data_IF_166677578425
#
_entry.id   IF_166677578425
#
_cell.length_a   1.000
_cell.length_b   1.000
_cell.length_c   1.000
_cell.angle_alpha   90.00
_cell.angle_beta   90.00
_cell.angle_gamma   90.00
#
_symmetry.space_group_name_H-M   'P 1'
#
loop_
_entity.id
_entity.type
_entity.pdbx_description
1 polymer ?
#
# COMPACT_ATOMS: atom_id res chain seq x y z
N UNK A 1 -20.31 22.28 -54.42
CA UNK A 1 -20.15 21.51 -52.81
C UNK A 1 -19.19 21.40 -52.54
N UNK A 2 -18.49 22.02 -51.53
CA UNK A 2 -16.87 21.74 -50.95
C UNK A 2 -16.98 20.67 -49.59
N UNK A 3 -16.61 19.84 -49.88
CA UNK A 3 -16.62 18.52 -48.58
C UNK A 3 -15.82 19.31 -47.65
N UNK A 4 -16.09 20.20 -46.46
CA UNK A 4 -14.78 19.88 -45.40
C UNK A 4 -15.17 18.61 -44.98
N UNK A 5 -13.86 18.42 -45.03
CA UNK A 5 -13.27 16.89 -43.88
C UNK A 5 -12.63 17.56 -42.79
N UNK A 6 -13.17 17.18 -41.58
CA UNK A 6 -12.95 17.89 -40.40
C UNK A 6 -12.07 16.52 -39.20
N UNK A 7 -10.80 17.13 -39.69
CA UNK A 7 -9.43 16.51 -39.23
C UNK A 7 -10.16 16.53 -37.51
N UNK A 8 -10.39 15.00 -37.07
CA UNK A 8 -10.51 14.98 -35.86
C UNK A 8 -8.44 15.12 -35.13
N UNK A 9 -8.37 16.21 -34.41
CA UNK A 9 -7.26 16.39 -33.38
C UNK A 9 -7.23 14.75 -32.67
N UNK A 10 -6.40 14.02 -32.64
CA UNK A 10 -6.46 13.43 -31.62
C UNK A 10 -5.77 14.04 -30.76
N UNK A 11 -6.46 14.26 -29.11
CA UNK A 11 -5.65 14.33 -27.63
C UNK A 11 -4.93 14.04 -27.24
N UNK A 12 -3.59 13.87 -27.15
CA UNK A 12 -2.30 13.36 -26.67
C UNK A 12 -2.65 12.16 -25.32
N UNK A 13 -2.55 11.23 -25.38
CA UNK A 13 -2.29 10.42 -24.39
C UNK A 13 -2.01 10.86 -22.98
N UNK A 14 -2.74 10.10 -22.08
CA UNK A 14 -3.12 10.35 -20.93
C UNK A 14 -1.28 10.46 -20.12
N UNK A 15 -1.07 11.57 -19.69
CA UNK A 15 0.05 11.97 -18.90
C UNK A 15 0.35 10.82 -18.03
N UNK A 16 1.38 10.40 -18.06
CA UNK A 16 2.40 9.90 -16.79
C UNK A 16 1.70 10.04 -15.17
N UNK A 17 1.39 9.33 -14.49
CA UNK A 17 1.49 9.77 -13.29
C UNK A 17 2.74 9.73 -12.46
N UNK A 18 3.62 10.35 -13.13
CA UNK A 18 5.18 10.46 -12.54
C UNK A 18 4.97 10.61 -11.23
N UNK A 19 5.60 9.92 -10.58
CA UNK A 19 6.08 10.55 -8.85
C UNK A 19 6.06 11.97 -8.57
N UNK A 20 5.59 12.96 -8.20
CA UNK A 20 5.79 14.28 -8.19
C UNK A 20 7.02 14.87 -7.29
N UNK A 21 7.58 15.82 -7.43
CA UNK A 21 8.31 15.94 -6.68
C UNK A 21 8.58 16.31 -5.57
N UNK A 22 9.24 15.66 -4.35
CA UNK A 22 9.39 15.64 -2.79
C UNK A 22 10.52 17.45 -2.78
N UNK A 23 10.03 18.77 -2.24
CA UNK A 23 11.29 19.52 -1.85
C UNK A 23 12.49 19.02 -0.92
N UNK A 24 13.79 18.93 -1.30
CA UNK A 24 14.65 18.38 -0.81
C UNK A 24 15.32 17.11 -0.48
N UNK A 25 13.95 16.11 -1.74
CA UNK A 25 14.49 14.75 -1.83
C UNK A 25 14.53 14.69 -3.21
N UNK A 26 15.53 13.66 -3.47
CA UNK A 26 15.77 12.94 -5.16
C UNK A 26 14.72 11.66 -5.14
N UNK A 27 14.04 11.05 -6.27
CA UNK A 27 13.49 9.93 -6.35
C UNK A 27 14.25 8.75 -6.36
N UNK A 28 15.10 8.05 -5.20
CA UNK A 28 15.42 6.99 -5.43
C UNK A 28 15.34 5.71 -6.04
N UNK A 29 13.96 5.56 -6.56
CA UNK A 29 13.27 4.06 -6.91
C UNK A 29 11.81 4.84 -7.22
N UNK A 30 11.22 4.31 -7.83
CA UNK A 30 9.81 4.92 -8.53
C UNK A 30 9.37 3.62 -9.69
N UNK A 31 8.04 3.11 -10.07
CA UNK A 31 7.10 2.59 -10.62
C UNK A 31 6.07 3.20 -10.65
N UNK A 32 5.93 3.40 -12.11
CA UNK A 32 4.45 4.29 -13.12
C UNK A 32 3.26 3.10 -13.54
N UNK A 33 3.65 1.78 -13.29
CA UNK A 33 2.72 0.57 -14.15
C UNK A 33 2.57 1.12 -15.38
N UNK A 34 3.97 1.35 -16.25
CA UNK A 34 3.55 1.48 -17.71
C UNK A 34 3.43 0.03 -18.57
N UNK A 35 2.36 -0.01 -19.39
CA UNK A 35 2.14 -1.63 -20.10
C UNK A 35 0.85 -1.55 -20.63
N UNK A 36 0.79 -2.48 -21.61
CA UNK A 36 -0.57 -3.09 -22.09
C UNK A 36 -1.51 -3.13 -20.93
N UNK A 37 -2.74 -2.90 -21.77
CA UNK A 37 -4.01 -3.17 -21.07
C UNK A 37 -4.25 -4.76 -20.98
N UNK A 38 -4.52 -5.19 -19.33
CA UNK A 38 -4.21 -6.89 -19.15
C UNK A 38 -2.79 -7.11 -19.17
N UNK A 39 -1.91 -6.66 -19.73
CA UNK A 39 -0.84 -7.06 -18.50
C UNK A 39 -0.57 -7.18 -17.63
N UNK A 40 0.32 -8.13 -16.75
CA UNK A 40 0.66 -8.27 -15.39
C UNK A 40 1.80 -7.31 -14.91
N UNK A 41 1.94 -7.42 -13.87
CA UNK A 41 2.58 -5.89 -13.40
C UNK A 41 4.28 -6.78 -13.64
N UNK A 42 5.64 -6.12 -13.96
CA UNK A 42 6.69 -6.17 -14.20
C UNK A 42 7.50 -7.49 -13.20
N UNK A 43 7.69 -8.58 -13.59
CA UNK A 43 8.36 -9.62 -12.91
C UNK A 43 9.50 -9.50 -12.11
N UNK A 44 10.01 -8.26 -12.90
CA UNK A 44 11.77 -8.07 -12.39
C UNK A 44 11.58 -7.10 -11.32
N UNK A 45 10.23 -6.62 -10.89
CA UNK A 45 10.18 -5.44 -9.92
C UNK A 45 9.11 -5.73 -8.79
N UNK A 46 8.13 -6.89 -9.16
CA UNK A 46 6.78 -7.38 -8.57
C UNK A 46 7.18 -8.80 -7.68
N UNK A 47 6.96 -8.95 -7.24
CA UNK A 47 6.70 -11.04 -6.52
C UNK A 47 4.97 -10.67 -6.75
N UNK A 48 4.33 -11.57 -7.04
CA UNK A 48 2.49 -11.90 -6.72
C UNK A 48 2.26 -13.27 -5.54
N UNK A 49 1.81 -12.78 -5.09
CA UNK A 49 1.65 -13.80 -4.19
C UNK A 49 0.59 -14.20 -4.32
N UNK A 50 0.64 -15.73 -4.05
CA UNK A 50 -0.94 -16.55 -4.89
C UNK A 50 -1.63 -17.50 -3.93
N UNK A 51 -1.05 -17.69 -2.98
CA UNK A 51 -2.06 -18.48 -1.67
C UNK A 51 -0.88 -17.49 -0.12
N UNK A 52 -1.45 -17.16 0.53
CA UNK A 52 -1.56 -16.67 1.73
C UNK A 52 -2.63 -16.59 2.44
N UNK A 53 -2.35 -17.46 3.82
CA UNK A 53 -4.04 -17.24 4.79
C UNK A 53 -3.36 -16.92 6.41
N UNK A 54 -3.46 -15.46 6.72
CA UNK A 54 -2.45 -15.50 7.92
C UNK A 54 -3.79 -14.23 8.61
N UNK A 55 -5.08 -14.30 8.21
CA UNK A 55 -5.61 -13.07 9.00
C UNK A 55 -7.22 -13.79 8.88
N UNK A 56 -7.81 -14.78 8.78
CA UNK A 56 -8.80 -15.78 8.19
C UNK A 56 -9.50 -14.66 7.08
N UNK A 57 -8.73 -14.31 5.93
CA UNK A 57 -9.40 -14.04 4.96
C UNK A 57 -9.63 -15.09 3.84
N UNK A 58 -10.79 -14.86 3.08
CA UNK A 58 -11.74 -16.08 2.37
C UNK A 58 -11.31 -15.97 0.81
N UNK A 59 -10.10 -15.13 0.09
CA UNK A 59 -9.58 -14.81 -1.43
C UNK A 59 -9.13 -15.63 -1.21
N UNK A 60 -8.51 -16.03 -2.23
CA UNK A 60 -7.43 -16.56 -3.05
C UNK A 60 -6.51 -15.47 -3.80
N UNK A 61 -5.28 -15.38 -3.53
CA UNK A 61 -4.48 -14.31 -4.59
C UNK A 61 -4.20 -15.23 -5.77
N UNK A 62 -4.41 -14.12 -6.79
CA UNK A 62 -3.79 -14.91 -8.31
C UNK A 62 -2.78 -14.26 -8.90
N UNK A 63 -2.71 -14.27 -9.60
CA UNK A 63 -1.89 -13.43 -11.13
C UNK A 63 -2.64 -13.47 -12.35
N UNK A 64 -4.07 -13.48 -12.35
CA UNK A 64 -5.18 -13.50 -13.01
C UNK A 64 -5.20 -12.07 -13.74
N UNK A 65 -5.45 -11.64 -14.47
CA UNK A 65 -5.61 -10.05 -15.47
C UNK A 65 -6.98 -9.66 -14.69
N UNK A 66 -7.71 -10.86 -14.11
CA UNK A 66 -9.05 -10.32 -13.82
C UNK A 66 -8.87 -9.85 -11.77
N UNK A 67 -8.01 -9.92 -11.80
CA UNK A 67 -7.71 -9.50 -10.21
C UNK A 67 -6.18 -8.69 -10.34
N UNK A 68 -5.59 -8.84 -11.27
CA UNK A 68 -4.20 -8.02 -11.41
C UNK A 68 -4.27 -7.09 -12.51
N UNK A 69 -3.73 -6.34 -12.75
CA UNK A 69 -3.94 -6.00 -14.76
C UNK A 69 -3.28 -4.30 -14.56
N UNK A 70 -2.22 -4.01 -15.39
CA UNK A 70 -1.72 -3.21 -15.48
C UNK A 70 -3.36 -2.23 -16.56
N UNK A 71 -3.47 -1.29 -16.17
CA UNK A 71 -5.39 -0.94 -16.81
C UNK A 71 -4.69 -0.34 -18.80
N UNK A 72 -3.68 -0.31 -18.92
CA UNK A 72 -3.66 0.56 -20.33
C UNK A 72 -3.17 1.50 -20.63
N UNK A 73 -2.15 1.91 -19.62
CA UNK A 73 -1.24 3.11 -19.92
C UNK A 73 -0.14 3.09 -18.69
N UNK A 74 -1.15 3.32 -17.24
CA UNK A 74 -0.15 3.89 -16.66
C UNK A 74 -0.55 3.85 -15.09
N UNK A 75 -1.62 2.91 -14.88
CA UNK A 75 -2.00 2.17 -13.15
C UNK A 75 -2.08 0.87 -13.50
N UNK A 76 -2.19 0.25 -12.13
CA UNK A 76 -2.25 -1.26 -12.24
C UNK A 76 -3.11 -1.05 -11.19
N UNK A 77 -4.29 -2.27 -11.57
CA UNK A 77 -5.95 -2.23 -11.12
C UNK A 77 -5.59 -3.70 -9.61
N UNK A 78 -5.77 -3.56 -8.73
CA UNK A 78 -6.18 -4.61 -8.28
C UNK A 78 -7.99 -5.01 -7.59
N UNK A 79 -8.40 -6.15 -8.50
CA UNK A 79 -10.03 -6.49 -8.15
C UNK A 79 -10.16 -7.28 -7.82
N UNK A 80 -10.86 -7.37 -6.64
CA UNK A 80 -11.47 -8.57 -5.85
C UNK A 80 -12.73 -8.87 -6.74
N UNK A 81 -12.93 -10.21 -7.09
CA UNK A 81 -14.04 -11.17 -7.79
C UNK A 81 -14.42 -11.51 -6.89
N UNK A 82 -15.83 -12.29 -7.19
CA UNK A 82 -16.73 -13.37 -6.58
C UNK A 82 -17.35 -13.68 -7.24
N UNK A 83 -17.03 -15.08 -7.61
CA UNK A 83 -17.55 -16.43 -8.98
C UNK A 83 -18.62 -17.08 -8.44
N UNK A 84 -19.41 -17.41 -9.67
CA UNK A 84 -21.19 -17.90 -9.35
C UNK A 84 -21.26 -18.61 -7.73
N UNK A 85 -19.81 -19.52 -7.56
CA UNK A 85 -19.87 -20.52 -6.59
C UNK A 85 -19.91 -20.18 -4.91
N UNK A 86 -19.60 -18.88 -5.47
CA UNK A 86 -18.94 -17.78 -3.91
C UNK A 86 -17.78 -17.11 -3.59
N UNK A 87 -16.93 -17.97 -4.42
CA UNK A 87 -15.40 -18.04 -4.32
C UNK A 87 -15.01 -16.72 -4.40
N UNK A 88 -14.37 -16.13 -3.66
CA UNK A 88 -13.01 -14.85 -4.05
C UNK A 88 -12.30 -15.24 -4.31
N UNK A 89 -11.36 -14.26 -5.48
CA UNK A 89 -10.53 -13.80 -6.00
C UNK A 89 -10.30 -12.37 -5.58
N UNK A 90 -8.50 -12.32 -5.69
CA UNK A 90 -7.89 -10.55 -5.51
C UNK A 90 -6.53 -10.90 -6.08
N UNK A 91 -5.72 -9.57 -6.07
CA UNK A 91 -4.75 -9.20 -6.13
C UNK A 91 -4.04 -9.39 -5.28
N UNK A 92 -2.03 -9.43 -5.13
CA UNK A 92 -1.51 -8.96 -4.36
C UNK A 92 -0.32 -8.90 -4.46
N UNK A 93 0.58 -8.05 -4.44
CA UNK A 93 1.98 -7.82 -4.95
C UNK A 93 2.75 -7.41 -4.38
N UNK A 94 4.53 -7.75 -4.32
CA UNK A 94 5.15 -7.09 -2.86
C UNK A 94 6.74 -7.03 -3.75
N UNK A 95 7.00 -6.30 -3.94
CA UNK A 95 8.27 -5.37 -3.97
C UNK A 95 9.56 -6.22 -4.00
N UNK A 96 10.54 -6.77 -4.81
CA UNK A 96 11.53 -7.02 -5.01
C UNK A 96 12.79 -6.65 -4.21
N UNK A 97 12.55 -5.21 -4.25
CA UNK A 97 13.27 -4.48 -3.76
C UNK A 97 13.28 -3.82 -2.12
N UNK A 98 13.81 -3.68 -1.07
CA UNK A 98 13.80 -3.53 0.17
C UNK A 98 14.63 -2.14 0.41
N UNK A 99 13.78 -1.36 1.40
CA UNK A 99 14.42 0.09 1.73
C UNK A 99 14.72 0.24 3.04
N UNK A 100 15.98 0.63 3.72
CA UNK A 100 16.05 1.76 4.65
C UNK A 100 17.08 3.10 4.73
N UNK A 101 16.15 4.22 5.15
CA UNK A 101 17.05 4.97 5.31
C UNK A 101 18.41 5.11 5.90
N UNK A 102 19.58 5.54 5.41
CA UNK A 102 20.91 5.54 5.27
C UNK A 102 20.44 6.59 7.14
N UNK A 103 22.00 6.47 7.99
CA UNK A 103 22.14 7.38 9.24
C UNK A 103 22.19 8.74 8.59
N UNK A 104 21.38 9.72 9.57
CA UNK A 104 21.60 11.15 8.72
C UNK A 104 20.34 11.21 7.82
N UNK A 105 19.68 10.35 7.21
CA UNK A 105 18.75 10.50 5.93
C UNK A 105 17.16 11.08 6.15
N UNK A 106 16.43 11.43 5.71
CA UNK A 106 15.16 11.61 5.88
C UNK A 106 14.64 10.44 4.55
N UNK A 107 13.62 9.10 4.33
CA UNK A 107 13.45 8.45 3.24
C UNK A 107 12.13 8.85 3.26
N UNK A 108 11.36 8.69 2.25
CA UNK A 108 9.73 8.53 2.30
C UNK A 108 9.30 7.65 1.15
N UNK A 109 8.51 6.48 1.61
CA UNK A 109 7.72 6.06 0.48
C UNK A 109 6.29 6.31 0.24
N UNK A 110 5.96 6.64 -0.91
CA UNK A 110 4.57 7.13 -1.28
C UNK A 110 4.18 6.04 -2.48
N UNK A 111 2.53 6.31 -2.82
CA UNK A 111 1.88 5.96 -3.27
C UNK A 111 0.96 7.19 -3.61
N UNK A 112 -0.06 7.16 -4.64
CA UNK A 112 -1.48 7.17 -5.14
C UNK A 112 -2.09 6.30 -5.33
N UNK A 113 -3.29 6.64 -5.12
CA UNK A 113 -4.65 5.70 -5.67
C UNK A 113 -5.58 6.01 -5.23
N UNK A 114 -6.69 5.62 -5.47
CA UNK A 114 -8.21 5.61 -5.75
C UNK A 114 -8.88 4.16 -5.48
N UNK A 115 -10.09 4.63 -4.55
CA UNK A 115 -10.65 2.99 -4.76
C UNK A 115 -12.14 3.23 -5.49
N UNK A 116 -12.47 1.94 -5.67
CA UNK A 116 -13.90 1.86 -6.40
C UNK A 116 -14.95 2.38 -5.65
N UNK A 117 -16.17 2.88 -6.67
CA UNK A 117 -17.25 3.32 -5.88
C UNK A 117 -18.62 2.27 -5.82
N UNK A 118 -18.62 1.13 -5.45
CA UNK A 118 -19.51 0.55 -4.71
C UNK A 118 -19.91 0.57 -3.50
N UNK A 119 -21.08 0.52 -3.37
CA UNK A 119 -21.67 1.09 -2.36
C UNK A 119 -21.70 -0.16 -0.95
N UNK A 120 -21.87 -0.99 -1.18
CA UNK A 120 -22.13 -2.36 -0.32
C UNK A 120 -20.12 -3.30 -0.68
N UNK A 121 -18.88 -2.60 0.59
CA UNK A 121 -17.99 -3.30 0.36
C UNK A 121 -17.59 -4.20 1.55
N UNK A 122 -18.73 -4.46 2.22
CA UNK A 122 -18.62 -5.36 3.63
C UNK A 122 -17.13 -6.76 3.30
N UNK A 123 -16.53 -6.79 3.67
CA UNK A 123 -15.28 -7.09 3.97
C UNK A 123 -14.23 -6.97 3.18
N UNK A 124 -14.37 -6.31 2.17
CA UNK A 124 -13.03 -5.32 1.33
C UNK A 124 -12.59 -4.59 2.54
N UNK A 125 -10.77 -5.14 2.14
CA UNK A 125 -10.03 -4.72 2.82
C UNK A 125 -8.88 -4.10 1.85
N UNK A 126 -8.73 -3.20 0.92
CA UNK A 126 -7.43 -2.74 0.23
C UNK A 126 -6.30 -2.63 1.34
N UNK A 127 -5.54 -2.57 0.80
CA UNK A 127 -4.12 -2.27 1.97
C UNK A 127 -2.65 -1.87 0.99
N UNK A 128 -2.32 -0.50 1.72
CA UNK A 128 -0.80 -0.43 1.14
C UNK A 128 0.14 -0.20 2.30
N UNK A 129 1.49 -0.48 2.81
CA UNK A 129 2.26 -1.15 4.07
C UNK A 129 3.64 -1.89 3.42
N UNK A 130 4.22 -1.82 4.48
CA UNK A 130 5.70 -2.39 4.76
C UNK A 130 5.71 -3.73 5.58
N UNK A 131 6.66 -4.37 5.18
CA UNK A 131 7.01 -5.61 6.11
C UNK A 131 8.92 -5.63 5.66
N UNK A 132 9.21 -6.38 7.10
CA UNK A 132 10.39 -5.77 7.46
C UNK A 132 11.20 -7.11 6.41
N UNK A 133 12.28 -6.77 5.73
CA UNK A 133 12.71 -7.99 4.23
C UNK A 133 13.30 -9.27 5.57
N UNK A 134 13.47 -9.20 6.68
CA UNK A 134 14.10 -10.30 7.64
C UNK A 134 12.98 -11.35 7.35
N UNK A 135 11.70 -11.11 7.54
CA UNK A 135 10.60 -12.00 6.94
C UNK A 135 11.60 -13.44 5.77
N UNK A 136 11.38 -12.45 4.84
CA UNK A 136 12.56 -13.64 4.25
C UNK A 136 13.04 -14.45 4.17
N UNK A 137 14.11 -14.27 5.17
CA UNK A 137 15.13 -14.41 5.83
C UNK A 137 14.84 -15.23 7.17
N UNK A 138 13.48 -15.29 7.24
CA UNK A 138 13.28 -16.55 8.72
C UNK A 138 13.13 -15.72 10.04
N UNK A 139 13.08 -14.30 10.17
CA UNK A 139 12.67 -13.88 11.05
C UNK A 139 11.07 -13.62 10.82
N UNK A 140 9.99 -14.36 12.23
CA UNK A 140 8.73 -14.25 12.24
C UNK A 140 8.03 -12.96 12.61
N UNK A 141 6.80 -13.01 11.73
CA UNK A 141 6.08 -11.32 12.15
C UNK A 141 5.70 -11.97 13.96
N UNK A 142 6.07 -10.57 14.80
CA UNK A 142 5.77 -9.03 14.28
C UNK A 142 7.32 -9.07 14.50
N UNK A 143 7.86 -9.88 14.84
CA UNK A 143 9.63 -9.63 14.98
C UNK A 143 10.24 -8.75 14.20
N UNK A 144 9.79 -8.78 12.55
CA UNK A 144 10.45 -8.29 12.12
C UNK A 144 10.07 -6.93 11.41
N UNK A 145 9.26 -6.24 12.76
CA UNK A 145 8.44 -5.04 12.07
C UNK A 145 7.52 -4.90 10.95
N UNK A 146 6.46 -4.10 11.09
CA UNK A 146 5.38 -3.95 9.90
C UNK A 146 4.92 -2.63 9.96
N UNK A 147 5.05 -1.76 8.88
CA UNK A 147 4.11 -0.69 8.76
C UNK A 147 2.90 -0.56 8.11
N UNK A 148 2.27 -0.67 8.26
CA UNK A 148 0.63 -0.23 7.31
C UNK A 148 0.57 1.13 7.23
N UNK A 149 0.73 1.89 5.87
CA UNK A 149 0.77 3.23 5.68
C UNK A 149 -0.65 3.35 5.41
N UNK A 150 -1.44 2.39 5.07
CA UNK A 150 -2.79 2.75 5.15
C UNK A 150 -3.09 1.31 4.64
N UNK A 151 -4.19 1.14 5.51
CA UNK A 151 -5.84 -0.16 5.85
C UNK A 151 -6.62 0.74 5.77
N UNK A 152 -7.72 0.22 5.06
CA UNK A 152 -9.30 0.64 4.84
C UNK A 152 -10.05 -0.26 4.75
N UNK A 153 -11.25 -0.67 5.71
CA UNK A 153 -12.27 -1.74 5.96
C UNK A 153 -13.33 -1.40 5.36
N UNK A 154 -14.51 -2.27 4.88
CA UNK A 154 -15.79 -2.09 4.34
C UNK A 154 -16.22 -0.74 4.11
N UNK A 155 -15.44 0.03 3.17
CA UNK A 155 -15.32 0.91 1.78
C UNK A 155 -15.89 2.34 3.05
N UNK A 156 -15.25 2.03 4.54
CA UNK A 156 -15.17 3.30 4.80
C UNK A 156 -14.36 4.31 4.80
N UNK A 157 -15.01 5.70 4.99
CA UNK A 157 -14.39 6.94 4.93
C UNK A 157 -13.49 7.33 5.19
N UNK A 158 -12.58 6.22 6.20
CA UNK A 158 -11.49 6.25 7.00
C UNK A 158 -10.27 5.42 6.61
N UNK A 159 -9.07 5.46 6.74
CA UNK A 159 -8.02 4.59 6.94
C UNK A 159 -7.14 4.54 8.12
N UNK A 160 -6.28 3.66 8.46
CA UNK A 160 -5.60 3.50 9.85
C UNK A 160 -3.88 2.96 9.20
N UNK A 161 -3.47 4.20 9.63
CA UNK A 161 -2.04 3.63 9.79
C UNK A 161 -1.49 3.07 10.90
N UNK A 162 -1.17 1.89 10.69
CA UNK A 162 -0.49 1.45 12.14
C UNK A 162 0.78 0.75 12.13
N UNK A 163 1.15 0.36 13.34
CA UNK A 163 2.64 -0.25 13.79
C UNK A 163 2.51 -1.58 13.77
N UNK A 164 3.41 -2.59 13.86
CA UNK A 164 3.40 -3.73 14.70
C UNK A 164 4.53 -4.02 14.96
N UNK A 165 4.91 -4.42 15.81
CA UNK A 165 6.17 -5.31 16.14
C UNK A 165 6.74 -5.98 17.84
N UNK A 166 7.66 -7.15 17.90
CA UNK A 166 8.21 -7.25 19.14
C UNK A 166 7.62 -8.72 19.74
N UNK A 167 6.04 -8.85 19.57
CA UNK A 167 5.87 -10.01 20.42
C UNK A 167 4.25 -10.13 19.41
N UNK A 168 3.68 -11.53 19.80
CA UNK A 168 2.64 -11.50 18.90
C UNK A 168 1.07 -11.11 19.94
N UNK A 169 0.95 -10.89 21.08
CA UNK A 169 -0.02 -10.58 21.71
C UNK A 169 0.32 -9.25 23.00
N UNK A 170 0.31 -8.32 22.93
CA UNK A 170 -0.13 -7.07 23.97
C UNK A 170 1.37 -6.12 23.76
N UNK A 171 2.37 -6.43 24.44
CA UNK A 171 3.92 -5.62 24.16
C UNK A 171 3.27 -4.16 24.25
N UNK A 172 4.84 -3.78 23.62
CA UNK A 172 4.89 -2.52 22.99
C UNK A 172 3.98 -1.89 22.12
N UNK A 173 3.76 -2.55 21.20
CA UNK A 173 2.63 -2.35 20.16
C UNK A 173 1.55 -2.70 19.97
N UNK A 174 0.81 -3.10 21.48
CA UNK A 174 -0.02 -3.74 21.42
C UNK A 174 -0.96 -4.89 20.66
N UNK A 175 -0.35 -6.36 20.50
CA UNK A 175 -0.45 -6.98 19.23
C UNK A 175 -2.02 -8.23 19.88
N UNK A 176 -2.70 -8.31 19.01
CA UNK A 176 -2.49 -8.29 17.16
C UNK A 176 -3.03 -6.73 16.79
N UNK A 177 -3.45 -5.87 18.02
CA UNK A 177 -4.08 -4.64 17.11
C UNK A 177 -2.87 -3.72 16.68
N UNK A 178 -2.14 -3.71 16.92
CA UNK A 178 -1.03 -2.96 16.66
C UNK A 178 -0.91 -1.31 17.35
N UNK A 179 -0.15 -0.66 16.92
CA UNK A 179 -0.71 0.92 17.42
C UNK A 179 -1.06 1.06 16.27
N UNK A 180 -2.36 1.49 15.87
CA UNK A 180 -3.31 2.26 14.81
C UNK A 180 -3.77 3.78 15.02
N UNK A 181 -3.22 4.16 14.22
CA UNK A 181 -4.19 6.27 14.12
C UNK A 181 -5.17 6.02 13.25
N UNK A 182 -6.45 6.62 12.98
CA UNK A 182 -6.95 6.31 12.19
C UNK A 182 -7.07 7.79 11.81
N UNK A 183 -7.08 8.08 10.40
CA UNK A 183 -7.93 9.45 9.47
C UNK A 183 -8.53 9.05 8.55
N UNK A 184 -9.71 10.23 8.38
CA UNK A 184 -10.59 10.19 7.45
C UNK A 184 -10.15 10.54 6.10
N UNK A 185 -10.73 9.63 5.34
CA UNK A 185 -10.50 10.01 3.92
C UNK A 185 -11.66 10.61 3.28
N UNK A 186 -11.55 11.87 2.15
CA UNK A 186 -12.45 12.76 1.87
C UNK A 186 -13.45 11.79 0.90
N UNK A 187 -13.46 11.24 0.22
CA UNK A 187 -13.87 10.78 -1.02
C UNK A 187 -13.01 8.98 -1.43
N UNK A 188 -13.61 8.62 -2.18
CA UNK A 188 -12.88 7.46 -3.53
C UNK A 188 -12.04 7.79 -4.27
N UNK A 189 -12.00 9.22 -4.56
CA UNK A 189 -10.58 9.28 -5.45
C UNK A 189 -9.19 9.09 -5.67
N UNK A 190 -8.60 9.72 -5.99
CA UNK A 190 -7.06 9.42 -6.18
C UNK A 190 -6.25 10.45 -4.73
N UNK A 191 -6.11 9.67 -3.76
CA UNK A 191 -5.27 9.93 -2.61
C UNK A 191 -4.10 9.41 -2.66
N UNK A 192 -2.94 10.32 -2.18
CA UNK A 192 -1.54 10.31 -1.80
C UNK A 192 -1.29 9.68 -0.18
N UNK A 193 -0.62 8.79 -0.12
CA UNK A 193 -0.64 8.26 1.23
C UNK A 193 0.91 8.07 0.90
N UNK A 194 1.54 8.80 2.12
CA UNK A 194 2.92 8.38 3.08
C UNK A 194 3.48 7.88 4.01
N UNK A 195 4.76 7.59 4.30
CA UNK A 195 5.39 7.00 5.61
C UNK A 195 6.76 7.51 4.95
N UNK A 196 7.40 8.80 6.27
CA UNK A 196 8.38 9.47 6.09
C UNK A 196 9.29 8.69 7.21
N UNK A 197 10.39 8.24 6.98
CA UNK A 197 10.54 8.06 7.71
C UNK A 197 12.25 8.90 8.30
N UNK A 198 12.31 9.55 9.55
CA UNK A 198 13.55 10.32 9.60
C UNK A 198 14.86 9.84 11.15
N UNK A 199 15.41 9.65 10.12
CA UNK A 199 17.02 9.31 10.74
C UNK A 199 18.14 10.34 10.88
N UNK A 200 17.44 11.74 10.26
CA UNK A 200 18.80 12.82 10.58
C UNK A 200 19.14 13.30 12.03
N UNK A 201 18.33 13.00 12.78
CA UNK A 201 19.18 12.82 14.19
C UNK A 201 19.96 11.48 14.76
N UNK A 202 21.46 12.07 15.47
CA UNK A 202 22.37 10.75 16.29
C UNK A 202 21.70 10.44 17.04
N UNK A 203 20.52 10.92 17.91
CA UNK A 203 20.02 10.03 19.19
C UNK A 203 18.51 9.09 18.40
N UNK A 204 17.88 8.38 18.37
CA UNK A 204 17.40 7.28 18.30
C UNK A 204 15.92 7.26 18.80
N UNK A 205 15.96 8.30 20.08
CA UNK A 205 15.02 8.89 20.79
C UNK A 205 14.20 9.73 20.13
N UNK A 206 14.92 10.40 18.79
CA UNK A 206 13.85 11.52 18.62
C UNK A 206 13.86 11.31 16.83
N UNK A 207 14.71 10.22 16.36
CA UNK A 207 14.38 9.46 15.46
C UNK A 207 12.54 9.59 15.27
N UNK A 208 11.95 9.48 13.50
CA UNK A 208 10.27 9.24 13.33
C UNK A 208 10.38 8.88 12.23
N UNK A 209 9.05 8.12 12.44
CA UNK A 209 8.63 6.94 11.10
C UNK A 209 6.72 7.74 11.49
N UNK A 210 6.91 9.03 10.41
CA UNK A 210 5.43 9.65 10.18
C UNK A 210 4.40 9.23 9.20
N UNK A 211 3.29 9.56 9.04
CA UNK A 211 2.29 8.37 8.24
C UNK A 211 1.91 10.25 7.52
N UNK A 212 1.59 9.89 6.31
CA UNK A 212 0.70 11.22 6.25
C UNK A 212 -0.24 10.77 4.78
N UNK A 213 -1.15 11.33 5.18
CA UNK A 213 -2.73 11.90 3.73
C UNK A 213 -2.83 13.20 2.95
N UNK A 214 -2.16 13.14 1.67
CA UNK A 214 -2.04 14.02 0.73
C UNK A 214 -1.64 15.24 1.35
N UNK A 215 -0.62 14.63 2.23
CA UNK A 215 1.12 16.04 2.63
C UNK A 215 0.64 15.82 4.16
N UNK A 216 -0.52 15.76 4.70
CA UNK A 216 -1.59 16.18 6.12
C UNK A 216 -0.57 15.04 6.85
N UNK A 217 0.01 15.05 7.88
CA UNK A 217 0.51 14.23 8.91
C UNK A 217 -0.73 14.15 9.86
N UNK A 218 -0.90 12.36 10.32
CA UNK A 218 -2.26 12.31 11.04
C UNK A 218 -1.65 10.69 11.92
N UNK A 219 -0.21 10.56 11.48
CA UNK A 219 0.15 10.09 12.86
C UNK A 219 1.96 10.06 13.15
N UNK A 220 2.76 9.93 14.05
CA UNK A 220 4.19 10.40 14.09
C UNK A 220 4.23 9.72 15.34
N UNK A 221 5.48 8.41 15.06
CA UNK A 221 5.92 7.82 16.42
C UNK A 221 7.33 7.93 15.84
N UNK A 222 7.45 8.43 17.37
CA UNK A 222 9.24 8.22 17.90
C UNK A 222 9.75 7.22 18.58
N UNK A 223 11.31 7.22 18.63
CA UNK A 223 11.76 6.39 19.26
C UNK A 223 11.90 6.46 20.77
N UNK A 224 11.41 7.78 21.72
CA UNK A 224 11.15 7.38 22.80
C UNK A 224 9.39 6.86 23.15
N UNK A 225 8.67 6.77 22.09
CA UNK A 225 7.51 6.52 22.12
C UNK A 225 7.75 4.85 21.97
N UNK A 226 8.45 4.64 21.47
CA UNK A 226 8.79 3.02 21.41
C UNK A 226 9.50 2.59 22.69
N UNK A 227 10.57 3.53 23.54
CA UNK A 227 11.22 3.20 24.51
C UNK A 227 12.35 2.08 24.66
N UNK A 228 12.15 1.19 23.59
CA UNK A 228 12.94 0.40 23.44
C UNK A 228 14.53 0.23 22.48
N UNK A 229 15.45 0.51 22.60
CA UNK A 229 16.15 0.62 21.12
C UNK A 229 16.49 -0.46 20.36
N UNK A 230 16.30 -1.58 21.17
CA UNK A 230 17.02 -2.84 19.52
C UNK A 230 15.05 -3.04 19.35
N UNK A 231 13.98 -2.51 19.55
CA UNK A 231 12.71 -2.98 19.13
C UNK A 231 12.71 -1.56 17.91
N UNK A 232 12.67 -0.66 18.23
CA UNK A 232 13.47 0.67 17.31
C UNK A 232 13.87 0.47 16.30
N UNK A 233 15.54 -0.17 16.23
CA UNK A 233 16.23 -0.48 15.44
C UNK A 233 15.47 -1.38 13.95
N UNK A 234 14.79 -2.33 14.47
CA UNK A 234 13.56 -3.20 13.93
C UNK A 234 12.63 -2.19 13.27
N UNK A 235 12.11 -1.49 13.32
CA UNK A 235 11.10 -0.42 12.97
C UNK A 235 11.48 0.79 12.05
N UNK A 236 12.78 1.06 12.75
CA UNK A 236 13.69 2.20 11.79
C UNK A 236 14.80 2.01 10.94
N UNK A 237 15.91 0.89 11.68
CA UNK A 237 17.05 0.77 10.78
C UNK A 237 17.31 -1.05 10.12
N UNK A 238 16.30 -1.24 9.82
CA UNK A 238 15.87 -2.90 9.42
C UNK A 238 15.49 -1.58 7.88
N UNK A 239 15.89 -3.12 6.93
CA UNK A 239 15.44 -2.54 5.80
C UNK A 239 13.94 -3.16 5.49
N UNK A 240 12.57 -2.88 4.39
CA UNK A 240 11.49 -3.25 4.51
C UNK A 240 11.42 -3.32 2.92
N UNK A 241 10.62 -4.14 2.60
CA UNK A 241 9.49 -3.87 1.33
C UNK A 241 8.00 -3.78 1.15
N UNK A 242 7.79 -3.07 0.15
CA UNK A 242 6.40 -3.06 -0.22
C UNK A 242 5.48 -3.49 -0.70
N UNK A 243 4.21 -3.82 -0.01
CA UNK A 243 3.33 -4.69 -0.24
C UNK A 243 1.79 -3.68 -0.56
N UNK A 244 1.11 -4.24 -1.35
CA UNK A 244 -0.35 -3.68 -1.99
C UNK A 244 -1.19 -4.89 -2.26
N UNK A 245 -2.31 -4.54 -2.09
CA UNK A 245 -3.57 -5.73 -1.95
C UNK A 245 -4.88 -5.29 -1.58
N UNK A 246 -6.03 -6.38 -2.09
CA UNK A 246 -7.17 -5.94 -2.07
C UNK A 246 -7.51 -7.17 -0.92
N UNK A 247 -7.43 -7.51 -0.16
CA UNK A 247 -8.17 -8.82 0.94
C UNK A 247 -9.97 -8.80 0.86
N UNK A 248 -10.17 -9.70 0.92
CA UNK A 248 -11.26 -10.32 1.56
C UNK A 248 -11.80 -10.65 2.67
N UNK A 249 -12.45 -10.43 3.61
CA UNK A 249 -12.72 -10.90 4.64
C UNK A 249 -11.38 -11.34 5.73
N UNK A 250 -11.70 -11.84 6.64
CA UNK A 250 -10.65 -11.59 7.58
C UNK A 250 -11.57 -11.04 8.80
N UNK A 251 -10.38 -10.87 10.19
CA UNK A 251 -10.56 -10.81 11.30
C UNK A 251 -11.06 -9.20 11.71
N UNK A 252 -10.09 -8.34 10.77
CA UNK A 252 -10.27 -6.66 11.15
C UNK A 252 -11.94 -6.57 10.23
N UNK A 253 -12.20 -6.40 8.91
CA UNK A 253 -13.57 -6.35 8.37
C UNK A 253 -14.38 -6.90 8.71
N UNK A 254 -14.59 -8.53 8.90
CA UNK A 254 -15.35 -9.00 9.39
C UNK A 254 -15.55 -9.82 7.61
N UNK A 255 -16.61 -11.00 7.49
CA UNK A 255 -16.38 -11.76 6.00
C UNK A 255 -17.28 -10.99 5.33
N UNK A 256 -17.31 -11.18 3.98
CA UNK A 256 -18.09 -10.45 2.74
C UNK A 256 -19.79 -11.14 3.20
N UNK A 257 -20.59 -10.99 2.83
CA UNK A 257 -22.11 -10.96 2.86
C UNK A 257 -22.58 -11.19 1.13
N UNK A 258 -23.69 -11.81 1.16
CA UNK A 258 -24.22 -11.73 -0.39
C UNK A 258 -24.62 -10.37 -0.83
N UNK A 259 -24.84 -9.63 -0.22
CA UNK A 259 -24.49 -7.71 -0.68
C UNK A 259 -23.44 -7.57 -0.85
N UNK A 260 -22.25 -8.09 -0.69
CA UNK A 260 -20.76 -7.36 -0.66
C UNK A 260 -20.68 -7.38 -2.90
N UNK A 261 -20.34 -6.44 -3.04
CA UNK A 261 -19.83 -6.10 -4.29
C UNK A 261 -18.28 -6.17 -4.41
N UNK A 262 -18.52 -6.73 -5.81
CA UNK A 262 -17.10 -7.32 -6.20
C UNK A 262 -16.99 -6.17 -7.77
N UNK A 263 -15.95 -6.44 -8.33
CA UNK A 263 -15.28 -6.17 -9.38
C UNK A 263 -14.51 -4.62 -9.33
N UNK A 264 -14.74 -3.93 -10.41
CA UNK A 264 -13.83 -2.30 -10.38
C UNK A 264 -14.79 -1.91 -9.27
N UNK A 265 -15.63 -1.95 -8.93
CA UNK A 265 -16.32 -1.32 -8.07
C UNK A 265 -15.85 -1.22 -6.51
N UNK A 266 -15.29 -2.10 -6.45
CA UNK A 266 -14.17 -2.49 -5.04
C UNK A 266 -12.36 -2.44 -4.82
N UNK A 267 -12.20 -2.03 -6.60
CA UNK A 267 -10.99 -2.73 -6.56
C UNK A 267 -9.81 -1.21 -5.64
N UNK A 268 -8.97 -1.28 -5.68
CA UNK A 268 -7.40 -0.62 -5.61
C UNK A 268 -7.05 -0.15 -7.02
N UNK A 269 -6.65 1.14 -7.46
CA UNK A 269 -6.04 1.19 -8.60
C UNK A 269 -4.99 2.22 -8.26
N UNK A 270 -3.74 2.12 -8.53
CA UNK A 270 -2.54 2.30 -8.36
C UNK A 270 -1.92 3.22 -9.42
N UNK A 271 -1.82 4.64 -9.47
CA UNK A 271 -1.00 5.70 -10.27
C UNK A 271 0.73 5.12 -9.94
N UNK A 272 1.12 5.27 -8.93
CA UNK A 272 2.79 5.03 -8.81
C UNK A 272 3.19 4.80 -7.32
N UNK A 273 4.43 4.13 -7.51
CA UNK A 273 5.01 4.08 -5.52
C UNK A 273 6.27 4.48 -6.01
N UNK A 274 6.62 5.52 -5.23
CA UNK A 274 8.03 6.14 -5.14
C UNK A 274 8.76 6.03 -3.74
N UNK A 275 10.26 6.20 -4.00
CA UNK A 275 11.01 6.24 -3.24
C UNK A 275 11.61 7.09 -2.99
N UNK A 276 11.77 8.03 -2.04
CA UNK A 276 12.55 9.74 -2.02
C UNK A 276 13.57 9.37 -0.89
N UNK A 277 14.65 10.13 -0.84
CA UNK A 277 15.73 10.08 -0.03
C UNK A 277 16.58 11.67 -0.16
N UNK A 278 16.40 12.11 0.98
CA UNK A 278 17.70 13.26 0.81
C UNK A 278 19.06 13.48 0.39
N UNK A 279 19.20 14.24 -0.45
CA UNK A 279 20.93 14.29 -1.41
C UNK A 279 21.86 13.79 -0.14
#
# INVERSE_FOLDING_TARGET
MLSSTLLLALVPFAKALAPPAVDGMNIIWSETFQGNAGAPPRSDTWGITLAIDTNNEVQTYTDSSWNLQISGGETIQFIPRKSSNGVWTSGRIETKASWTPQPGKLMRVQSMFRMGANANKQGIWPAFWMLGDAVRHGTQWPLCGELDIFEQVNGQLSATGTVHCQQESGGICNEPSGRGVATSIPDNDWHTWSLQWDRTSNNWLTETITWMRDGVVFNTLTGADIGNESIWATLAHAPYYVLMNVAVGGTLPGNPTDATQDGYGSMMEVGYLAVYETA
#
